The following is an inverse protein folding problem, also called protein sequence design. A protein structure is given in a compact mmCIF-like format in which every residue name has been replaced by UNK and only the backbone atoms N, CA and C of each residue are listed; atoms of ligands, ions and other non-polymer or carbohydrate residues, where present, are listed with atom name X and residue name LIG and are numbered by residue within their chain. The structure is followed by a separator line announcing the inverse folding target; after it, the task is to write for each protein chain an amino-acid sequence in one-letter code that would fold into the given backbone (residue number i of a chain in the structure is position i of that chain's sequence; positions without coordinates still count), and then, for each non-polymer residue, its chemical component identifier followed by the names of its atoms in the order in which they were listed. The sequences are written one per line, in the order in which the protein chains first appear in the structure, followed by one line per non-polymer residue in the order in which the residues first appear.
data_IF_117392931299
#
_entry.id   IF_117392931299
#
_cell.length_a   1.000
_cell.length_b   1.000
_cell.length_c   1.000
_cell.angle_alpha   90.00
_cell.angle_beta   90.00
_cell.angle_gamma   90.00
#
_symmetry.space_group_name_H-M   'P 1'
#
loop_
_entity.id
_entity.type
_entity.pdbx_description
1 polymer ?
#
# COMPACT_ATOMS: atom_id res chain seq x y z
N UNK A 1 8.72 -8.64 -5.44
CA UNK A 1 7.54 -10.09 -5.02
C UNK A 1 6.92 -9.96 -7.19
N UNK A 2 7.19 -11.60 -7.02
CA UNK A 2 6.94 -11.56 -8.42
C UNK A 2 5.58 -12.12 -9.08
N UNK A 3 4.80 -12.71 -7.77
CA UNK A 3 2.95 -13.15 -8.10
C UNK A 3 2.52 -12.03 -7.90
N UNK A 4 2.40 -10.86 -8.01
CA UNK A 4 2.07 -9.76 -7.52
C UNK A 4 0.38 -9.69 -8.90
N UNK A 5 0.41 -10.31 -9.89
CA UNK A 5 -0.68 -10.31 -10.42
C UNK A 5 -1.66 -10.96 -10.31
N UNK A 6 -0.82 -12.18 -9.92
CA UNK A 6 -2.32 -13.20 -9.00
C UNK A 6 -2.51 -12.94 -8.09
N UNK A 7 -1.65 -12.29 -7.30
CA UNK A 7 -2.50 -11.85 -6.09
C UNK A 7 -3.56 -10.38 -6.34
N UNK A 8 -3.44 -9.74 -7.60
CA UNK A 8 -4.59 -9.02 -7.87
C UNK A 8 -5.41 -9.57 -8.29
N UNK A 9 -5.64 -10.71 -8.88
CA UNK A 9 -6.52 -11.67 -9.85
C UNK A 9 -7.65 -12.13 -8.21
N UNK A 10 -6.85 -12.53 -7.28
CA UNK A 10 -7.22 -13.18 -5.90
C UNK A 10 -8.34 -11.96 -5.32
N UNK A 11 -7.73 -11.20 -5.74
CA UNK A 11 -8.10 -9.58 -4.56
C UNK A 11 -9.52 -9.01 -5.28
N UNK A 12 -9.63 -8.90 -6.41
CA UNK A 12 -10.31 -8.92 -7.17
C UNK A 12 -11.68 -9.45 -6.92
N UNK A 13 -11.59 -10.88 -7.24
CA UNK A 13 -12.32 -11.91 -7.12
C UNK A 13 -12.95 -11.69 -5.22
N UNK A 14 -12.67 -11.02 -4.37
CA UNK A 14 -13.39 -11.06 -3.11
C UNK A 14 -14.52 -10.14 -3.28
N UNK A 15 -15.19 -11.20 -2.71
CA UNK A 15 -16.81 -10.15 -2.27
C UNK A 15 -16.63 -8.96 -1.66
N UNK A 16 -15.79 -9.20 -0.60
CA UNK A 16 -15.83 -8.07 0.78
C UNK A 16 -14.10 -7.66 0.85
N UNK A 17 -13.70 -6.56 0.70
CA UNK A 17 -12.77 -6.09 0.76
C UNK A 17 -12.11 -5.55 2.13
N UNK A 18 -11.62 -5.95 2.52
CA UNK A 18 -11.45 -5.41 3.77
C UNK A 18 -9.56 -4.93 4.13
N UNK A 19 -9.79 -3.98 4.83
CA UNK A 19 -8.64 -3.40 5.69
C UNK A 19 -7.22 -4.24 5.26
N UNK A 20 -7.58 -5.60 5.55
CA UNK A 20 -6.58 -6.50 5.63
C UNK A 20 -5.70 -7.05 4.27
N UNK A 21 -6.41 -7.40 3.40
CA UNK A 21 -6.29 -7.46 2.13
C UNK A 21 -5.96 -6.27 1.51
N UNK A 22 -6.93 -5.13 1.88
CA UNK A 22 -6.22 -4.21 0.83
C UNK A 22 -4.82 -3.50 1.24
N UNK A 23 -4.48 -3.54 2.57
CA UNK A 23 -2.93 -3.21 3.04
C UNK A 23 -1.77 -4.54 2.56
N UNK A 24 -2.25 -5.84 2.15
CA UNK A 24 -1.47 -7.18 1.57
C UNK A 24 -1.14 -6.61 0.11
N UNK A 25 -2.20 -6.14 -0.55
CA UNK A 25 -2.02 -5.74 -1.89
C UNK A 25 -1.05 -4.31 -1.68
N UNK A 26 -1.12 -3.78 -0.77
CA UNK A 26 -0.12 -2.10 -1.35
C UNK A 26 1.23 -2.32 -0.65
N UNK A 27 1.95 -3.27 0.31
CA UNK A 27 3.02 -3.97 0.24
C UNK A 27 3.42 -4.93 -0.72
N UNK A 28 2.53 -5.45 -1.27
CA UNK A 28 2.66 -6.34 -2.60
C UNK A 28 3.23 -5.23 -3.57
N UNK A 29 2.53 -4.46 -4.13
CA UNK A 29 2.77 -3.54 -5.05
C UNK A 29 4.08 -2.41 -4.51
N UNK A 30 4.02 -2.27 -3.61
CA UNK A 30 5.84 -1.75 -2.71
C UNK A 30 6.41 -2.59 -3.37
N UNK A 31 6.40 -3.90 -2.50
CA UNK A 31 7.56 -4.77 -2.85
C UNK A 31 7.73 -5.14 -4.17
N UNK A 32 7.28 -4.20 -5.57
CA UNK A 32 7.15 -4.92 -6.46
C UNK A 32 8.05 -3.52 -7.43
N UNK A 33 8.60 -2.66 -6.53
CA UNK A 33 9.00 -1.70 -7.05
C UNK A 33 7.76 -0.18 -7.53
N UNK A 34 6.40 -0.83 -7.63
CA UNK A 34 5.06 -0.03 -7.54
C UNK A 34 4.43 0.63 -7.02
N UNK A 35 4.92 1.81 -6.89
CA UNK A 35 4.77 2.43 -5.04
C UNK A 35 3.46 3.50 -5.79
N UNK A 36 3.70 4.00 -7.19
CA UNK A 36 2.74 4.44 -7.43
C UNK A 36 1.09 4.00 -7.39
N UNK A 37 1.48 2.40 -7.82
CA UNK A 37 -0.05 1.40 -7.44
C UNK A 37 -0.39 1.27 -6.00
N UNK A 38 1.01 0.91 -4.87
CA UNK A 38 0.51 0.78 -3.93
C UNK A 38 0.27 2.54 -3.20
N UNK A 39 -0.15 3.37 -3.67
CA UNK A 39 -0.46 4.83 -3.49
C UNK A 39 -1.72 4.94 -4.06
N UNK A 40 -2.10 4.21 -5.14
CA UNK A 40 -3.24 4.17 -5.93
C UNK A 40 -4.32 3.47 -4.71
N UNK A 41 -4.30 1.97 -4.33
CA UNK A 41 -4.65 1.13 -3.67
C UNK A 41 -4.78 1.97 -2.45
N UNK A 42 -4.09 2.82 -1.77
CA UNK A 42 -3.86 3.40 -0.38
C UNK A 42 -4.55 4.83 0.25
N UNK A 43 -5.42 5.74 -1.43
CA UNK A 43 -6.27 6.66 -1.44
C UNK A 43 -7.02 6.01 -1.82
N UNK A 44 -8.17 4.29 -2.29
CA UNK A 44 -8.82 4.00 -2.33
C UNK A 44 -9.16 3.32 -1.27
N UNK A 45 -8.77 3.00 0.01
CA UNK A 45 -8.93 2.50 1.30
C UNK A 45 -10.47 3.27 2.09
N UNK A 46 -11.39 2.69 1.80
CA UNK A 46 -12.14 3.45 3.28
C UNK A 46 -12.05 3.57 4.28
N UNK A 47 -11.17 2.95 5.12
CA UNK A 47 -10.59 2.98 6.60
C UNK A 47 -9.33 2.69 6.57
N UNK A 48 -8.37 3.50 6.92
CA UNK A 48 -7.10 3.10 6.65
C UNK A 48 -6.28 3.40 7.89
N UNK A 49 -5.63 2.36 8.56
CA UNK A 49 -4.87 2.41 9.55
C UNK A 49 -3.05 2.38 9.84
N UNK A 50 -2.89 2.73 11.02
CA UNK A 50 -1.41 2.03 10.91
C UNK A 50 -0.51 1.18 10.45
N UNK A 51 -0.79 0.52 10.18
CA UNK A 51 -0.05 -0.74 9.36
C UNK A 51 -0.74 -0.50 8.08
N UNK A 52 -1.28 -0.30 7.26
CA UNK A 52 -1.70 0.10 6.15
C UNK A 52 -0.63 1.67 5.57
N UNK A 53 -0.70 2.61 6.95
CA UNK A 53 -0.02 3.39 6.69
C UNK A 53 1.86 3.17 6.31
N UNK A 54 2.08 2.22 7.24
CA UNK A 54 3.51 2.07 7.47
C UNK A 54 4.17 0.99 6.74
N UNK A 55 2.98 0.04 5.64
CA UNK A 55 3.08 -0.52 4.38
C UNK A 55 3.30 0.20 3.25
N UNK A 56 2.54 1.35 3.15
CA UNK A 56 3.00 2.50 2.43
C UNK A 56 4.62 2.80 2.52
N UNK A 57 4.39 3.86 3.71
CA UNK A 57 5.56 4.70 4.13
C UNK A 57 7.09 3.61 3.70
N UNK A 58 7.15 2.21 4.20
CA UNK A 58 7.86 1.21 4.00
C UNK A 58 8.36 1.00 2.57
N UNK A 59 7.21 0.66 2.06
CA UNK A 59 7.28 0.69 0.74
C UNK A 59 7.94 1.65 -0.24
N UNK A 60 7.54 3.27 -0.22
CA UNK A 60 8.29 4.17 -0.42
C UNK A 60 10.12 4.07 0.36
N UNK A 61 10.18 4.23 1.05
CA UNK A 61 11.49 4.38 1.76
C UNK A 61 12.44 2.63 1.12
N UNK A 62 11.84 1.72 0.89
CA UNK A 62 12.90 0.56 0.15
C UNK A 62 13.29 0.67 -0.62
N UNK A 63 12.53 1.42 -1.91
CA UNK A 63 12.78 1.28 -3.08
C UNK A 63 13.48 2.80 -3.31
N UNK A 64 13.86 3.75 -2.23
CA UNK A 64 14.65 5.20 -2.52
C UNK A 64 13.55 5.84 -2.17
N UNK A 65 12.51 5.80 -2.39
CA UNK A 65 11.71 7.64 -2.72
C UNK A 65 11.30 8.00 -1.04
N UNK A 66 12.78 8.56 -0.18
CA UNK A 66 12.19 8.94 0.55
C UNK A 66 11.93 10.00 1.10
N UNK A 67 11.80 11.31 0.15
CA UNK A 67 11.11 12.36 0.53
C UNK A 67 9.55 12.16 -0.31
N UNK A 68 9.27 11.22 -0.15
CA UNK A 68 7.46 10.52 -0.50
C UNK A 68 6.97 9.77 0.66
N UNK A 69 7.92 9.04 1.13
CA UNK A 69 7.81 9.01 2.66
C UNK A 69 8.35 9.62 3.88
N UNK A 70 8.89 10.43 3.49
CA UNK A 70 8.69 11.33 4.96
C UNK A 70 7.43 12.52 4.86
N UNK A 71 7.22 12.70 3.61
CA UNK A 71 5.61 13.16 3.07
C UNK A 71 4.70 12.78 3.56
N UNK A 72 4.41 11.50 3.16
CA UNK A 72 3.63 10.44 3.87
C UNK A 72 3.61 10.32 5.40
N UNK A 73 4.84 9.92 6.28
CA UNK A 73 5.08 10.17 7.70
C UNK A 73 4.58 11.16 7.96
N UNK A 74 4.90 12.64 7.79
CA UNK A 74 3.95 13.70 7.94
C UNK A 74 2.33 13.58 7.87
N UNK A 75 1.98 13.53 6.81
CA UNK A 75 0.73 13.46 6.54
C UNK A 75 -0.16 12.64 8.28
N UNK A 76 0.47 11.13 7.93
CA UNK A 76 0.00 10.34 8.81
C UNK A 76 -0.38 10.61 10.79
N UNK A 77 1.05 12.08 10.35
CA UNK A 77 1.06 12.41 12.60
C UNK A 77 -0.15 13.65 12.07
N UNK A 78 -0.78 13.83 10.96
CA UNK A 78 -1.88 14.97 10.91
C UNK A 78 -3.57 14.57 11.16
N UNK A 79 -3.15 12.87 11.30
CA UNK A 79 -4.66 12.31 11.05
C UNK A 79 -5.14 11.90 12.68
#
# INVERSE_FOLDING_TARGET
CGRIKEARFIFDSLPIRNVIAETSMISGYAMAASTKAARLMFTKMRERNVVSWNALISGYTQNGENEEALSLFVLLKRE
#
